data_IF_978774208382
#
_entry.id   IF_978774208382
#
_cell.length_a   1.000
_cell.length_b   1.000
_cell.length_c   1.000
_cell.angle_alpha   90.00
_cell.angle_beta   90.00
_cell.angle_gamma   90.00
#
_symmetry.space_group_name_H-M   'P 1'
#
loop_
_entity.id
_entity.type
_entity.pdbx_description
1 polymer ?
#
# COMPACT_ATOMS: atom_id res chain seq x y z
N UNK A 1 1.89 4.65 26.12
CA UNK A 1 0.45 5.17 25.84
C UNK A 1 0.54 5.03 24.39
N UNK A 2 0.46 4.09 23.51
CA UNK A 2 0.70 3.73 22.36
C UNK A 2 -0.24 4.45 21.66
N UNK A 3 -0.52 6.00 21.44
CA UNK A 3 -0.55 6.03 20.04
C UNK A 3 -1.67 5.60 18.99
N UNK A 4 -2.82 6.19 19.71
CA UNK A 4 -3.78 6.23 18.86
C UNK A 4 -4.78 6.38 17.14
N UNK A 5 -3.41 7.53 17.17
CA UNK A 5 -3.10 7.96 15.72
C UNK A 5 -2.46 7.34 14.61
N UNK A 6 -0.89 6.34 15.28
CA UNK A 6 0.03 5.90 14.65
C UNK A 6 -0.14 5.09 13.53
N UNK A 7 -1.44 4.27 13.43
CA UNK A 7 -1.93 3.38 12.70
C UNK A 7 -1.69 4.37 10.85
N UNK A 8 -2.47 5.59 11.56
CA UNK A 8 -2.11 6.63 9.94
C UNK A 8 -0.96 6.43 8.82
N UNK A 9 0.25 6.40 9.56
CA UNK A 9 1.64 6.61 9.03
C UNK A 9 1.68 5.31 8.60
N UNK A 10 1.54 4.39 9.58
CA UNK A 10 1.58 2.71 9.21
C UNK A 10 1.06 2.46 7.68
N UNK A 11 -0.32 2.61 7.74
CA UNK A 11 -0.88 2.26 6.40
C UNK A 11 -0.26 3.30 5.47
N UNK A 12 -0.16 4.23 5.48
CA UNK A 12 0.34 5.52 4.48
C UNK A 12 1.74 4.52 3.69
N UNK A 13 2.83 4.08 4.51
CA UNK A 13 3.46 3.23 4.64
C UNK A 13 3.84 2.09 3.69
N UNK A 14 2.46 1.49 4.17
CA UNK A 14 2.01 0.15 3.21
C UNK A 14 1.53 0.13 2.29
N UNK A 15 0.89 1.14 2.07
CA UNK A 15 -0.04 1.53 0.89
C UNK A 15 1.44 2.08 -0.23
N UNK A 16 1.93 2.93 0.22
CA UNK A 16 3.33 3.15 -0.65
C UNK A 16 4.36 2.10 -1.28
N UNK A 17 4.18 1.22 0.03
CA UNK A 17 5.41 -0.05 -0.37
C UNK A 17 4.49 -1.49 -0.98
N UNK A 18 3.04 -1.54 -1.16
CA UNK A 18 2.25 -2.21 -2.11
C UNK A 18 2.37 -1.51 -3.32
N UNK A 19 2.30 -0.02 -3.42
CA UNK A 19 2.25 0.09 -4.48
C UNK A 19 3.64 -0.10 -5.72
N UNK A 20 4.92 0.19 -4.71
CA UNK A 20 5.63 0.00 -5.14
C UNK A 20 6.37 -1.52 -5.67
N UNK A 21 5.77 -2.09 -5.07
CA UNK A 21 5.60 -3.85 -5.21
C UNK A 21 4.90 -4.49 -6.21
N UNK A 22 3.65 -4.00 -6.60
CA UNK A 22 3.11 -3.66 -8.03
C UNK A 22 3.71 -3.69 -8.93
N UNK A 23 4.56 -2.09 -9.25
CA UNK A 23 5.24 -1.74 -10.12
C UNK A 23 6.48 -3.29 -10.38
N UNK A 24 6.76 -3.09 -9.58
CA UNK A 24 7.83 -3.96 -9.57
C UNK A 24 7.64 -5.29 -9.81
N UNK A 25 6.33 -6.13 -9.48
CA UNK A 25 6.19 -7.31 -10.12
C UNK A 25 5.45 -7.35 -11.52
N UNK A 26 5.10 -6.17 -11.66
CA UNK A 26 4.26 -5.77 -13.27
C UNK A 26 5.76 -6.09 -14.24
N UNK A 27 6.85 -5.16 -13.92
CA UNK A 27 8.25 -4.99 -14.68
C UNK A 27 8.84 -6.47 -14.78
N UNK A 28 9.01 -7.40 -13.51
CA UNK A 28 9.47 -8.52 -13.97
C UNK A 28 8.58 -9.73 -14.58
N UNK A 29 7.41 -9.32 -14.51
CA UNK A 29 6.48 -10.53 -15.29
C UNK A 29 6.81 -10.17 -16.39
N UNK A 30 6.50 -8.76 -17.11
CA UNK A 30 6.64 -8.73 -18.07
C UNK A 30 8.47 -8.95 -19.04
N UNK A 31 8.99 -8.51 -18.17
CA UNK A 31 10.40 -9.35 -18.70
C UNK A 31 10.38 -11.23 -18.40
N UNK A 32 9.52 -11.59 -17.74
CA UNK A 32 9.92 -12.84 -17.69
C UNK A 32 9.30 -13.79 -19.08
N UNK A 33 8.07 -12.62 -19.63
CA UNK A 33 7.31 -13.23 -20.82
C UNK A 33 8.38 -12.89 -21.85
N UNK A 34 9.26 -11.79 -21.73
CA UNK A 34 10.33 -11.50 -23.37
C UNK A 34 11.24 -12.88 -23.06
N UNK A 35 11.29 -13.29 -22.07
CA UNK A 35 12.15 -14.52 -21.98
C UNK A 35 11.44 -15.72 -22.08
N UNK A 36 10.29 -16.25 -22.33
CA UNK A 36 9.64 -17.32 -22.75
C UNK A 36 9.89 -18.06 -23.82
N UNK A 37 10.28 -19.07 -24.21
CA UNK A 37 10.71 -19.84 -25.03
C UNK A 37 9.53 -20.55 -25.92
N UNK A 38 8.41 -20.53 -24.63
CA UNK A 38 7.37 -21.02 -25.49
C UNK A 38 6.58 -20.46 -26.14
N UNK A 39 6.53 -19.00 -25.19
CA UNK A 39 5.47 -18.13 -26.12
C UNK A 39 6.13 -17.11 -27.35
N UNK A 40 7.25 -17.75 -27.79
CA UNK A 40 8.01 -16.93 -28.50
C UNK A 40 8.32 -15.73 -28.31
N UNK A 41 9.30 -15.87 -27.08
CA UNK A 41 9.84 -14.31 -26.37
C UNK A 41 11.30 -13.82 -26.81
N UNK A 42 11.05 -12.48 -27.29
CA UNK A 42 12.03 -11.90 -28.27
C UNK A 42 13.62 -11.96 -27.64
N UNK A 43 13.70 -11.87 -26.58
CA UNK A 43 14.66 -12.37 -25.94
C UNK A 43 15.39 -13.75 -25.79
N UNK A 44 14.37 -14.41 -25.62
CA UNK A 44 14.33 -16.51 -25.40
C UNK A 44 15.23 -16.98 -27.46
N UNK A 45 14.84 -16.10 -28.25
CA UNK A 45 14.90 -16.59 -29.55
C UNK A 45 16.08 -16.36 -29.84
N UNK A 46 17.08 -15.14 -29.43
CA UNK A 46 18.73 -14.72 -29.62
C UNK A 46 19.85 -15.74 -28.61
N UNK A 47 19.25 -16.39 -27.69
CA UNK A 47 20.19 -16.76 -26.38
C UNK A 47 19.93 -19.01 -26.42
N UNK A 48 20.83 -18.54 -26.01
CA UNK A 48 21.19 -20.19 -25.62
C UNK A 48 19.92 -20.65 -24.74
N UNK A 49 19.96 -21.66 -24.56
CA UNK A 49 18.75 -22.67 -23.80
C UNK A 49 19.23 -22.61 -21.53
N UNK A 50 20.63 -22.86 -21.60
CA UNK A 50 21.26 -22.70 -20.65
C UNK A 50 20.94 -21.20 -20.12
N UNK A 51 21.33 -20.42 -20.73
CA UNK A 51 21.08 -18.30 -20.76
C UNK A 51 19.75 -18.69 -20.57
N UNK A 52 18.79 -19.05 -20.93
CA UNK A 52 17.05 -18.24 -21.04
C UNK A 52 17.01 -19.07 -19.56
N UNK A 53 17.18 -20.51 -19.31
CA UNK A 53 16.59 -21.46 -18.54
C UNK A 53 17.37 -20.23 -17.03
N UNK A 54 18.58 -19.79 -16.95
CA UNK A 54 18.73 -19.31 -15.66
C UNK A 54 17.88 -18.23 -15.67
N UNK A 55 17.96 -17.41 -16.62
CA UNK A 55 17.33 -15.79 -16.58
C UNK A 55 15.91 -16.11 -16.09
N UNK A 56 14.98 -17.07 -16.64
CA UNK A 56 13.58 -17.17 -16.65
C UNK A 56 13.69 -17.70 -14.77
N UNK A 57 14.23 -18.67 -14.46
CA UNK A 57 15.02 -18.99 -13.37
C UNK A 57 14.57 -17.85 -12.07
N UNK A 58 15.63 -17.38 -12.24
CA UNK A 58 16.17 -16.06 -11.45
C UNK A 58 15.00 -14.59 -11.27
N UNK A 59 13.85 -14.62 -12.18
CA UNK A 59 12.71 -14.35 -12.69
C UNK A 59 11.81 -14.43 -11.88
N UNK A 60 11.74 -15.52 -11.55
CA UNK A 60 10.68 -16.41 -10.99
C UNK A 60 10.33 -16.24 -9.16
N UNK A 61 12.29 -16.54 -9.37
CA UNK A 61 12.88 -16.62 -7.79
C UNK A 61 12.42 -14.91 -7.23
N UNK A 62 12.49 -13.95 -8.06
CA UNK A 62 12.18 -12.86 -7.64
C UNK A 62 10.86 -11.98 -7.79
N UNK A 63 9.98 -12.82 -8.90
CA UNK A 63 8.63 -12.51 -8.50
C UNK A 63 7.96 -13.25 -7.57
N UNK A 64 8.26 -14.57 -7.10
CA UNK A 64 8.00 -14.99 -5.66
C UNK A 64 8.26 -14.67 -4.41
N UNK A 65 9.43 -14.05 -4.46
CA UNK A 65 9.77 -13.17 -3.23
C UNK A 65 9.21 -11.73 -2.93
N UNK A 66 8.75 -11.37 -3.93
CA UNK A 66 7.92 -9.89 -4.11
C UNK A 66 6.44 -10.34 -4.04
N UNK A 67 6.16 -11.30 -4.78
CA UNK A 67 4.43 -11.61 -4.14
C UNK A 67 4.26 -11.68 -2.68
N UNK A 68 5.31 -12.67 -2.07
CA UNK A 68 5.05 -12.94 -0.69
C UNK A 68 5.20 -11.84 0.37
N UNK A 69 5.88 -10.83 -0.09
CA UNK A 69 6.12 -9.27 0.48
C UNK A 69 4.99 -8.78 0.35
N UNK A 70 4.39 -8.90 -0.52
CA UNK A 70 2.90 -8.21 -1.17
C UNK A 70 1.71 -8.67 -0.25
N UNK A 71 2.00 -10.15 0.07
CA UNK A 71 0.68 -10.83 0.60
C UNK A 71 1.04 -10.60 2.26
N UNK A 72 2.16 -10.22 2.84
CA UNK A 72 2.70 -10.34 4.22
C UNK A 72 1.83 -8.73 4.15
N UNK A 73 2.13 -7.70 3.39
CA UNK A 73 1.64 -6.49 3.95
C UNK A 73 -0.07 -6.25 3.49
N UNK A 74 -0.50 -7.21 2.71
CA UNK A 74 -1.69 -7.28 2.57
C UNK A 74 -2.35 -7.34 3.66
N UNK A 75 -1.78 -8.41 4.66
CA UNK A 75 -2.39 -8.82 5.50
C UNK A 75 -2.27 -8.05 6.90
N UNK A 76 -0.80 -7.65 6.70
CA UNK A 76 -0.92 -6.45 8.06
C UNK A 76 -1.77 -5.25 7.87
N UNK A 77 -2.08 -5.05 6.86
CA UNK A 77 -2.92 -3.72 6.21
C UNK A 77 -4.15 -3.59 6.72
N UNK A 78 -5.04 -5.48 6.69
CA UNK A 78 -6.19 -5.67 7.20
C UNK A 78 -6.17 -5.65 8.36
N UNK A 79 -5.41 -6.16 9.13
CA UNK A 79 -5.10 -6.44 10.69
C UNK A 79 -5.25 -5.07 11.21
N UNK A 80 -4.73 -4.06 10.59
CA UNK A 80 -4.50 -2.46 11.38
C UNK A 80 -6.49 -2.13 11.01
N UNK A 81 -7.12 -2.66 9.65
CA UNK A 81 -7.74 -2.04 9.74
C UNK A 81 -8.83 -2.65 10.32
N UNK A 82 -9.35 -3.67 10.65
CA UNK A 82 -10.04 -4.58 11.59
C UNK A 82 -9.61 -3.73 12.70
N UNK A 83 -8.70 -3.62 13.06
CA UNK A 83 -8.34 -2.83 15.01
C UNK A 83 -9.24 -1.51 14.61
N UNK A 84 -8.96 -0.95 13.93
CA UNK A 84 -9.53 0.73 13.73
C UNK A 84 -10.70 0.52 13.44
N UNK A 85 -11.46 -0.66 12.77
CA UNK A 85 -13.18 -0.68 12.60
C UNK A 85 -13.96 -0.37 13.72
N UNK A 86 -13.00 -0.95 14.71
CA UNK A 86 -14.09 -0.95 16.42
C UNK A 86 -13.70 0.49 17.12
N UNK A 87 -13.22 1.57 16.46
CA UNK A 87 -13.10 3.13 17.03
C UNK A 87 -14.38 3.36 16.20
N UNK A 88 -15.24 4.24 17.49
CA UNK A 88 -15.91 4.87 17.20
C UNK A 88 -16.10 6.40 17.20
N UNK A 89 -14.95 6.87 17.55
CA UNK A 89 -15.14 8.31 17.54
C UNK A 89 -14.88 8.96 16.70
N UNK A 90 -15.43 10.21 16.67
CA UNK A 90 -15.77 11.42 15.34
C UNK A 90 -14.24 11.16 14.05
N UNK A 91 -12.96 11.51 15.16
CA UNK A 91 -11.80 11.81 14.65
C UNK A 91 -11.18 10.41 14.18
N UNK A 92 -11.19 9.53 14.61
CA UNK A 92 -11.36 8.32 14.14
C UNK A 92 -11.96 7.58 12.68
N UNK A 93 -13.31 8.34 12.96
CA UNK A 93 -13.55 7.94 11.53
C UNK A 93 -13.36 8.95 10.41
N UNK A 94 -13.42 9.81 10.77
CA UNK A 94 -12.56 11.33 9.79
C UNK A 94 -11.13 10.95 9.21
N UNK A 95 -10.26 10.06 9.89
CA UNK A 95 -8.73 9.13 9.44
C UNK A 95 -9.43 7.94 8.79
N UNK A 96 -10.16 7.38 9.06
CA UNK A 96 -10.36 5.69 8.54
C UNK A 96 -10.82 6.67 6.81
N UNK A 97 -11.60 7.53 6.90
CA UNK A 97 -12.61 7.88 5.45
C UNK A 97 -11.56 8.89 4.59
N UNK A 98 -10.60 9.17 5.10
CA UNK A 98 -9.92 9.93 4.60
C UNK A 98 -8.96 9.12 3.67
N UNK A 99 -8.48 8.05 4.40
CA UNK A 99 -7.31 7.37 4.24
C UNK A 99 -7.19 6.06 3.61
N UNK A 100 -8.75 4.85 4.08
CA UNK A 100 -8.68 3.78 4.64
C UNK A 100 -9.62 4.08 2.98
N UNK A 101 -10.98 4.72 3.21
CA UNK A 101 -12.08 4.99 2.18
C UNK A 101 -11.67 6.07 0.94
N UNK A 102 -10.79 6.37 0.68
CA UNK A 102 -9.78 7.47 -0.04
C UNK A 102 -11.15 8.57 -0.12
N UNK A 103 -11.87 8.95 0.82
CA UNK A 103 -12.83 10.37 0.78
C UNK A 103 -11.94 11.37 1.11
N UNK A 104 -12.58 12.54 0.12
CA UNK A 104 -12.28 14.18 -0.20
C UNK A 104 -12.70 14.34 1.54
N UNK A 105 -12.44 15.62 1.72
CA UNK A 105 -12.58 15.92 3.14
C UNK A 105 -13.77 16.64 3.10
N UNK A 106 -14.68 17.07 1.86
CA UNK A 106 -15.92 17.85 1.69
C UNK A 106 -17.07 16.06 1.48
N UNK A 107 -16.97 15.05 0.76
CA UNK A 107 -17.11 14.18 0.89
C UNK A 107 -17.57 13.64 2.65
N UNK A 108 -16.42 13.70 3.59
CA UNK A 108 -16.36 13.00 4.71
C UNK A 108 -17.07 14.25 5.34
N UNK A 109 -16.98 15.36 4.91
CA UNK A 109 -17.82 16.61 5.40
C UNK A 109 -19.99 16.24 5.66
N UNK A 110 -20.01 15.64 4.11
CA UNK A 110 -21.62 15.40 3.87
C UNK A 110 -21.95 14.41 4.58
N UNK A 111 -21.20 12.65 4.43
CA UNK A 111 -21.06 11.60 5.36
C UNK A 111 -21.16 11.70 6.96
N UNK A 112 -20.45 12.64 7.08
CA UNK A 112 -20.83 12.89 8.49
C UNK A 112 -21.47 14.03 9.47
N UNK A 113 -21.98 14.24 8.03
CA UNK A 113 -23.63 15.85 8.59
C UNK A 113 -22.66 16.80 9.21
N UNK A 114 -21.22 17.41 9.13
CA UNK A 114 -20.27 18.23 9.41
C UNK A 114 -20.61 19.07 8.35
N UNK A 115 -20.18 20.50 8.91
CA UNK A 115 -19.77 21.59 8.01
C UNK A 115 -18.12 21.48 7.36
N UNK A 116 -17.80 21.46 6.59
CA UNK A 116 -16.54 21.38 5.57
C UNK A 116 -15.44 21.75 6.74
N UNK A 117 -16.06 23.37 7.27
CA UNK A 117 -14.68 23.81 7.72
C UNK A 117 -14.41 23.29 8.83
N UNK A 118 -15.50 22.79 9.48
CA UNK A 118 -15.53 21.74 10.70
C UNK A 118 -14.63 20.48 10.61
N UNK A 119 -14.64 20.01 9.56
CA UNK A 119 -13.57 18.54 9.41
C UNK A 119 -12.61 19.12 9.15
N UNK A 120 -12.35 20.18 8.27
CA UNK A 120 -11.00 20.41 7.73
C UNK A 120 -10.28 20.88 8.98
N UNK A 121 -10.70 21.71 9.43
CA UNK A 121 -9.73 22.31 10.99
C UNK A 121 -9.95 21.19 11.79
N UNK A 122 -10.88 19.85 12.12
CA UNK A 122 -10.18 19.37 12.67
C UNK A 122 -9.32 17.91 12.52
N UNK A 123 -8.86 17.32 11.13
CA UNK A 123 -8.20 17.07 10.13
C UNK A 123 -6.91 17.93 10.58
N UNK A 124 -6.88 19.15 10.50
CA UNK A 124 -5.65 20.06 10.80
C UNK A 124 -5.30 19.47 12.01
N UNK A 125 -5.66 19.85 13.34
CA UNK A 125 -5.49 19.24 14.55
C UNK A 125 -4.97 18.29 14.49
N UNK A 126 -5.46 16.51 14.02
CA UNK A 126 -4.98 15.61 13.78
C UNK A 126 -3.82 15.62 13.28
N UNK A 127 -3.89 15.96 12.02
CA UNK A 127 -2.24 16.14 11.39
C UNK A 127 -1.44 16.23 12.08
N UNK A 128 -1.60 17.84 12.94
CA UNK A 128 -0.55 18.30 13.91
C UNK A 128 0.08 17.49 14.70
N UNK A 129 -1.02 16.60 15.52
CA UNK A 129 -0.90 15.78 16.91
C UNK A 129 0.33 14.56 16.33
N UNK A 130 -0.48 13.86 14.97
CA UNK A 130 0.42 12.99 14.45
C UNK A 130 1.65 12.83 14.28
N UNK A 131 1.89 14.34 13.64
CA UNK A 131 3.23 14.86 13.34
C UNK A 131 4.36 14.60 14.22
N UNK A 132 3.45 15.88 15.16
CA UNK A 132 4.80 15.94 16.46
C UNK A 132 4.99 14.57 17.21
N UNK A 133 4.21 13.43 17.67
CA UNK A 133 4.37 12.24 17.84
C UNK A 133 5.36 11.81 17.52
N UNK A 134 5.67 11.36 15.79
CA UNK A 134 6.67 11.33 15.00
C UNK A 134 8.35 11.89 14.98
N UNK A 135 7.85 13.24 15.86
CA UNK A 135 8.93 13.81 15.84
C UNK A 135 9.79 13.79 17.18
N UNK A 136 9.33 13.13 18.39
CA UNK A 136 9.49 12.88 19.51
C UNK A 136 10.54 11.73 19.88
N UNK A 137 10.22 10.59 19.05
CA UNK A 137 11.03 9.71 19.07
C UNK A 137 12.64 9.60 18.09
#
# INVERSE_FOLDING_TARGET
MIEIYEWVCSIIAIDEELCELEISLELNKKELSRWDSYAGGDLAKHQNFLTTLRKQIRLKEVIEELTTRQEELTKQRDEIIELISKFQGLEQQILKMKYIDNLTLESIATETGYSYSYIKSKHAELMRIIRFNRKGD
#
